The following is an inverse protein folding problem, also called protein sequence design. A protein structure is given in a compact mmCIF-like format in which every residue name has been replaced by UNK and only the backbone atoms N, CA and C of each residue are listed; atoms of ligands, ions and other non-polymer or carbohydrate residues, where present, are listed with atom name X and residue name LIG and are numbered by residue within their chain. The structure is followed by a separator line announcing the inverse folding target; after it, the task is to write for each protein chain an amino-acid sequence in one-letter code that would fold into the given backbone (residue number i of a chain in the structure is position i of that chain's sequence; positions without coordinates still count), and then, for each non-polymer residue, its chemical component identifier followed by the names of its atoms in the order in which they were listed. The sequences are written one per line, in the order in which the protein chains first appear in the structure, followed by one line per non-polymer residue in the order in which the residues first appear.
data_IF_043510701499
#
_entry.id   IF_043510701499
#
_cell.length_a   1.000
_cell.length_b   1.000
_cell.length_c   1.000
_cell.angle_alpha   90.00
_cell.angle_beta   90.00
_cell.angle_gamma   90.00
#
_symmetry.space_group_name_H-M   'P 1'
#
loop_
_entity.id
_entity.type
_entity.pdbx_description
1 polymer ?
#
# COMPACT_ATOMS: atom_id res chain seq x y z
N UNK A 1 -2.19 19.21 -15.00
CA UNK A 1 -1.77 18.13 -14.10
C UNK A 1 -1.37 16.68 -14.29
N UNK A 2 -0.19 16.36 -14.84
CA UNK A 2 -0.47 15.15 -14.87
C UNK A 2 0.17 14.33 -14.09
N UNK A 3 -0.96 13.12 -13.06
CA UNK A 3 -0.80 12.19 -12.50
C UNK A 3 0.01 11.03 -12.48
N UNK A 4 0.94 10.45 -11.96
CA UNK A 4 2.13 9.59 -12.26
C UNK A 4 1.59 8.31 -11.67
N UNK A 5 2.25 7.01 -12.61
CA UNK A 5 1.80 5.90 -11.56
C UNK A 5 2.44 6.00 -10.05
N UNK A 6 3.30 6.95 -9.81
CA UNK A 6 3.55 6.81 -8.85
C UNK A 6 3.01 7.42 -7.37
N UNK A 7 2.53 8.30 -7.82
CA UNK A 7 0.95 9.12 -7.21
C UNK A 7 -0.11 8.57 -7.46
N UNK A 8 -0.65 7.89 -8.05
CA UNK A 8 -1.55 6.21 -8.03
C UNK A 8 -1.44 5.72 -7.20
N UNK A 9 -0.50 5.07 -6.97
CA UNK A 9 -0.12 3.97 -5.82
C UNK A 9 0.00 4.70 -4.58
N UNK A 10 0.35 5.90 -4.93
CA UNK A 10 0.28 6.68 -3.07
C UNK A 10 -1.09 6.57 -2.55
N UNK A 11 -1.74 7.13 -3.73
CA UNK A 11 -3.28 7.20 -3.73
C UNK A 11 -4.04 6.10 -3.07
N UNK A 12 -3.88 4.72 -3.52
CA UNK A 12 -4.33 3.06 -3.33
C UNK A 12 -3.36 2.91 -1.90
N UNK A 13 -2.52 3.59 -1.71
CA UNK A 13 -1.95 3.26 -0.29
C UNK A 13 -2.70 4.19 1.02
N UNK A 14 -3.34 5.17 0.66
CA UNK A 14 -4.07 6.11 1.97
C UNK A 14 -5.74 5.20 1.58
N UNK A 15 -6.19 4.74 0.47
CA UNK A 15 -7.44 4.59 0.04
C UNK A 15 -7.24 2.70 0.97
N UNK A 16 -6.51 1.88 0.91
CA UNK A 16 -6.02 0.90 1.52
C UNK A 16 -6.45 1.25 3.49
N UNK A 17 -5.66 2.33 3.17
CA UNK A 17 -5.58 2.62 5.00
C UNK A 17 -6.94 3.11 5.24
N UNK A 18 -8.42 3.83 4.36
CA UNK A 18 -9.11 4.03 4.69
C UNK A 18 -9.97 3.08 4.16
N UNK A 19 -9.58 1.97 4.64
CA UNK A 19 -10.88 0.79 3.91
C UNK A 19 -11.29 0.62 2.74
N UNK A 20 -10.98 1.19 1.48
CA UNK A 20 -11.22 1.05 -0.07
C UNK A 20 -11.35 -0.07 -0.65
N UNK A 21 -12.06 -0.71 -1.20
CA UNK A 21 -12.07 -1.67 -1.94
C UNK A 21 -11.09 -1.92 -3.37
N UNK A 22 -10.93 -2.24 -3.78
CA UNK A 22 -10.24 -2.45 -5.74
C UNK A 22 -11.29 -1.43 -6.45
N UNK A 23 -12.33 -2.42 -6.38
CA UNK A 23 -13.20 -1.52 -6.97
C UNK A 23 -13.33 -0.16 -7.14
N UNK A 24 -14.01 0.44 -6.13
CA UNK A 24 -13.93 1.87 -5.23
C UNK A 24 -12.90 2.37 -5.41
N UNK A 25 -11.23 1.99 -5.31
CA UNK A 25 -10.59 2.61 -5.93
C UNK A 25 -10.10 2.75 -7.31
N UNK A 26 -10.58 2.13 -7.96
CA UNK A 26 -10.41 2.17 -9.21
C UNK A 26 -11.38 2.94 -10.35
N UNK A 27 -12.63 2.58 -9.31
CA UNK A 27 -13.47 4.21 -9.91
C UNK A 27 -13.27 5.52 -10.19
N UNK A 28 -12.84 5.88 -8.82
CA UNK A 28 -12.27 7.00 -8.13
C UNK A 28 -10.97 7.28 -9.15
N UNK A 29 -10.33 6.41 -9.73
CA UNK A 29 -9.18 6.80 -10.29
C UNK A 29 -9.48 6.79 -11.53
N UNK A 30 -10.58 6.35 -12.35
CA UNK A 30 -11.25 6.38 -13.08
C UNK A 30 -12.21 7.82 -13.64
N UNK A 31 -12.44 8.38 -12.62
CA UNK A 31 -13.48 9.38 -12.87
C UNK A 31 -12.24 10.42 -12.25
N UNK A 32 -11.27 10.49 -11.78
CA UNK A 32 -10.46 12.30 -11.59
C UNK A 32 -9.40 11.90 -13.06
N UNK A 33 -9.14 10.94 -13.24
CA UNK A 33 -8.04 10.47 -14.47
C UNK A 33 -8.03 9.95 -15.75
N UNK A 34 -9.26 9.07 -16.38
CA UNK A 34 -9.71 8.85 -17.28
C UNK A 34 -8.75 7.72 -17.85
N UNK A 35 -8.57 7.63 -19.18
CA UNK A 35 -7.35 7.06 -19.68
C UNK A 35 -6.11 6.95 -19.27
N UNK A 36 -5.78 7.94 -18.02
CA UNK A 36 -4.13 7.64 -17.46
C UNK A 36 -4.52 6.88 -16.12
N UNK A 37 -6.03 6.78 -15.82
CA UNK A 37 -5.66 5.92 -14.69
C UNK A 37 -5.36 4.27 -14.57
N UNK A 38 -4.54 4.01 -13.54
CA UNK A 38 -4.15 2.51 -13.78
C UNK A 38 -5.49 1.64 -14.16
N UNK A 39 -4.95 0.45 -14.53
CA UNK A 39 -5.99 -0.55 -14.84
C UNK A 39 -6.29 -1.33 -13.72
N UNK A 40 -7.47 -1.76 -13.73
CA UNK A 40 -8.58 -2.55 -12.33
C UNK A 40 -6.97 -3.43 -11.68
N UNK A 41 -6.50 -4.40 -12.53
CA UNK A 41 -5.79 -5.42 -12.22
C UNK A 41 -4.48 -4.72 -11.59
N UNK A 42 -4.15 -3.98 -11.87
CA UNK A 42 -2.69 -3.81 -11.09
C UNK A 42 -3.22 -2.44 -9.84
N UNK A 43 -4.49 -2.22 -9.76
CA UNK A 43 -4.86 -1.14 -8.47
C UNK A 43 -5.13 -2.74 -7.56
N UNK A 44 -5.81 -4.13 -8.14
CA UNK A 44 -6.10 -4.83 -7.08
C UNK A 44 -4.88 -5.10 -6.34
N UNK A 45 -3.85 -6.05 -7.53
CA UNK A 45 -2.40 -6.20 -7.10
C UNK A 45 -2.13 -4.73 -6.15
N UNK A 46 -2.00 -3.87 -6.31
CA UNK A 46 -1.29 -3.13 -5.13
C UNK A 46 -1.98 -2.89 -4.19
N UNK A 47 -3.47 -2.71 -4.16
CA UNK A 47 -4.38 -3.09 -2.64
C UNK A 47 -3.79 -4.37 -1.84
N UNK A 48 -3.81 -5.56 -2.65
CA UNK A 48 -2.75 -7.01 -1.84
C UNK A 48 -1.94 -6.68 -1.28
N UNK A 49 -0.44 -6.19 -1.84
CA UNK A 49 0.18 -5.85 -1.49
C UNK A 49 0.66 -5.04 -0.35
N UNK A 50 -0.27 -3.74 -0.16
CA UNK A 50 -0.44 -3.05 0.90
C UNK A 50 -1.18 -3.71 2.12
N UNK A 51 -2.26 -4.42 1.46
CA UNK A 51 -3.44 -4.87 2.70
C UNK A 51 -2.08 -6.48 3.72
N UNK A 52 -1.61 -7.00 2.58
CA UNK A 52 -0.69 -8.19 3.18
C UNK A 52 0.42 -7.37 4.32
N UNK A 53 0.98 -6.31 3.92
CA UNK A 53 1.92 -5.32 4.83
C UNK A 53 0.99 -4.76 6.08
N UNK A 54 -0.06 -4.62 6.00
CA UNK A 54 -1.08 -4.08 7.19
C UNK A 54 -1.06 -5.45 8.07
N UNK A 55 -1.51 -6.76 7.71
CA UNK A 55 -1.20 -7.96 8.26
C UNK A 55 -0.11 -8.39 8.99
N UNK A 56 1.18 -8.26 8.12
CA UNK A 56 2.00 -7.98 8.82
C UNK A 56 2.50 -7.44 10.12
N UNK A 57 2.08 -6.44 9.91
CA UNK A 57 2.76 -5.88 11.41
C UNK A 57 1.51 -6.49 12.92
N UNK A 58 0.86 -7.65 12.82
CA UNK A 58 0.39 -7.52 13.87
C UNK A 58 1.68 -8.45 14.88
N UNK A 59 2.16 -7.87 15.85
CA UNK A 59 2.94 -9.09 16.64
C UNK A 59 3.11 -10.27 16.69
N UNK A 60 4.17 -10.74 15.34
CA UNK A 60 4.80 -11.79 15.68
C UNK A 60 6.27 -11.45 15.67
N UNK A 61 6.25 -11.61 17.20
CA UNK A 61 7.51 -11.38 17.96
C UNK A 61 8.17 -12.31 17.40
N UNK A 62 9.17 -12.11 16.51
CA UNK A 62 10.62 -12.91 16.13
C UNK A 62 11.97 -13.46 17.34
N UNK A 63 11.38 -13.73 18.25
CA UNK A 63 11.72 -14.32 19.52
C UNK A 63 13.57 -14.78 18.62
N UNK A 64 14.17 -14.16 18.43
CA UNK A 64 15.40 -14.14 18.18
C UNK A 64 16.26 -14.22 19.65
N UNK A 65 16.47 -15.50 20.10
CA UNK A 65 17.42 -15.84 21.52
C UNK A 65 18.23 -15.90 20.36
N UNK A 66 19.75 -14.92 19.73
CA UNK A 66 20.68 -15.14 20.54
C UNK A 66 21.77 -14.31 19.81
N UNK A 67 22.36 -13.70 20.63
CA UNK A 67 24.02 -12.81 20.31
C UNK A 67 23.92 -11.32 19.93
N UNK A 68 24.02 -10.86 21.56
CA UNK A 68 25.02 -9.77 21.49
C UNK A 68 25.16 -8.61 20.95
N UNK A 69 25.09 -7.09 21.22
CA UNK A 69 26.05 -6.00 21.94
C UNK A 69 25.58 -5.88 20.11
N UNK A 70 24.72 -4.39 19.92
CA UNK A 70 26.07 -3.13 19.90
C UNK A 70 24.78 -1.53 19.96
N UNK A 71 24.41 -1.59 21.29
CA UNK A 71 24.84 -0.10 21.86
C UNK A 71 24.21 1.11 21.23
N UNK A 72 23.41 2.00 21.70
CA UNK A 72 23.02 2.85 21.99
C UNK A 72 22.95 4.24 21.10
N UNK A 73 21.75 4.97 21.49
CA UNK A 73 21.62 6.13 21.41
C UNK A 73 21.68 6.97 19.78
N UNK A 74 20.97 7.74 19.62
CA UNK A 74 20.81 8.35 18.77
C UNK A 74 20.08 8.19 16.96
#
# INVERSE_FOLDING_TARGET
MEVTPVEQRAYIKIAVLRGRNAMECHSELLEALGNNALPYRKVARWLGKFKQRRVSTSDEQRGVANAEAVTSLW
#
